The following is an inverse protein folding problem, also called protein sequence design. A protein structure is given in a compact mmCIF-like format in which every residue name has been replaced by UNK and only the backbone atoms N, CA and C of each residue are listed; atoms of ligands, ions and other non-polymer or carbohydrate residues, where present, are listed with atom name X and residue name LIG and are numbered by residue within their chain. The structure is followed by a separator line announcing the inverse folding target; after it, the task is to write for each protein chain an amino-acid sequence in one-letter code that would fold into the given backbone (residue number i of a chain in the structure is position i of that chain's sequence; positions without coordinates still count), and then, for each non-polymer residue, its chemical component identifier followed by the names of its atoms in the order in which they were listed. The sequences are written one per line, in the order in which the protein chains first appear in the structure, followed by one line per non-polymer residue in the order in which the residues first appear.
data_IF_416643541917
#
_entry.id   IF_416643541917
#
_cell.length_a   1.000
_cell.length_b   1.000
_cell.length_c   1.000
_cell.angle_alpha   90.00
_cell.angle_beta   90.00
_cell.angle_gamma   90.00
#
_symmetry.space_group_name_H-M   'P 1'
#
loop_
_entity.id
_entity.type
_entity.pdbx_description
1 polymer ?
#
# COMPACT_ATOMS: atom_id res chain seq x y z
N UNK A 1 -50.10 22.97 -36.04
CA UNK A 1 -49.98 22.11 -35.90
C UNK A 1 -48.76 21.37 -36.55
N UNK A 2 -47.48 21.50 -36.71
CA UNK A 2 -46.52 21.49 -37.31
C UNK A 2 -45.77 20.24 -36.38
N UNK A 3 -45.19 19.20 -37.62
CA UNK A 3 -44.76 18.34 -36.80
C UNK A 3 -43.19 18.56 -36.48
N UNK A 4 -42.59 17.86 -35.65
CA UNK A 4 -41.74 17.88 -35.08
C UNK A 4 -40.48 16.94 -35.67
N UNK A 5 -39.56 18.07 -35.91
CA UNK A 5 -38.42 17.31 -36.99
C UNK A 5 -37.29 16.71 -36.67
N UNK A 6 -36.91 15.50 -37.03
CA UNK A 6 -35.91 14.04 -35.85
C UNK A 6 -34.64 14.70 -36.38
N UNK A 7 -34.04 14.80 -35.21
CA UNK A 7 -32.16 14.96 -35.40
C UNK A 7 -32.22 14.08 -35.89
N UNK A 8 -30.84 14.93 -36.81
CA UNK A 8 -29.69 13.96 -37.18
C UNK A 8 -29.08 12.80 -36.95
N UNK A 9 -28.98 11.88 -37.22
CA UNK A 9 -28.26 10.50 -36.33
C UNK A 9 -26.52 10.81 -37.16
N UNK A 10 -25.62 10.84 -36.09
CA UNK A 10 -24.74 11.40 -36.99
C UNK A 10 -24.04 9.67 -36.53
N UNK A 11 -23.82 9.42 -38.17
CA UNK A 11 -23.38 8.27 -38.32
C UNK A 11 -21.54 8.29 -38.03
N UNK A 12 -21.18 7.43 -36.81
CA UNK A 12 -19.99 6.97 -36.95
C UNK A 12 -19.32 6.09 -37.86
N UNK A 13 -18.47 6.79 -38.50
CA UNK A 13 -17.42 6.17 -39.81
C UNK A 13 -16.81 4.82 -39.26
N UNK A 14 -16.60 4.21 -40.27
CA UNK A 14 -16.47 2.67 -40.27
C UNK A 14 -14.57 2.49 -39.57
N UNK A 15 -13.75 3.51 -39.98
CA UNK A 15 -12.82 4.07 -39.15
C UNK A 15 -12.77 3.96 -37.46
N UNK A 16 -13.99 5.05 -37.53
CA UNK A 16 -13.85 5.02 -35.88
C UNK A 16 -14.16 3.71 -35.42
N UNK A 17 -14.85 2.77 -35.65
CA UNK A 17 -15.96 1.69 -35.16
C UNK A 17 -14.51 0.89 -35.47
N UNK A 18 -13.60 0.56 -36.24
CA UNK A 18 -12.23 -0.33 -36.30
C UNK A 18 -11.37 0.09 -35.60
N UNK A 19 -11.01 1.22 -35.14
CA UNK A 19 -9.90 2.15 -34.27
C UNK A 19 -10.53 1.19 -32.68
N UNK A 20 -12.15 1.51 -32.57
CA UNK A 20 -12.89 0.81 -31.51
C UNK A 20 -12.57 -0.37 -31.30
N UNK A 21 -13.09 -1.29 -32.33
CA UNK A 21 -12.45 -2.83 -31.91
C UNK A 21 -10.67 -2.83 -31.43
N UNK A 22 -9.80 -2.38 -32.22
CA UNK A 22 -8.78 -2.88 -31.88
C UNK A 22 -8.39 -2.29 -30.28
N UNK A 23 -8.53 -1.60 -29.34
CA UNK A 23 -8.86 -0.94 -28.11
C UNK A 23 -9.44 -2.10 -27.56
N UNK A 24 -11.03 -2.39 -28.08
CA UNK A 24 -11.50 -3.48 -27.11
C UNK A 24 -10.94 -4.67 -27.19
N UNK A 25 -10.43 -5.03 -28.00
CA UNK A 25 -8.83 -6.16 -28.46
C UNK A 25 -8.37 -6.26 -27.17
N UNK A 26 -7.26 -5.13 -27.57
CA UNK A 26 -6.29 -4.75 -26.91
C UNK A 26 -6.57 -4.90 -25.52
N UNK A 27 -7.54 -4.17 -24.80
CA UNK A 27 -8.48 -4.46 -23.07
C UNK A 27 -8.31 -5.70 -22.60
N UNK A 28 -9.13 -7.05 -23.91
CA UNK A 28 -9.39 -7.74 -22.96
C UNK A 28 -8.28 -8.64 -23.38
N UNK A 29 -6.95 -8.40 -24.15
CA UNK A 29 -5.64 -8.94 -24.25
C UNK A 29 -4.98 -9.21 -23.01
N UNK A 30 -4.96 -7.40 -22.43
CA UNK A 30 -4.42 -7.33 -21.38
C UNK A 30 -5.39 -7.57 -20.42
N UNK A 31 -6.40 -7.90 -20.29
CA UNK A 31 -7.09 -8.20 -19.35
C UNK A 31 -7.22 -10.08 -18.90
N UNK A 32 -6.89 -10.75 -20.41
CA UNK A 32 -6.57 -12.01 -20.14
C UNK A 32 -5.15 -12.03 -19.67
N UNK A 33 -4.17 -11.46 -19.92
CA UNK A 33 -2.78 -11.29 -19.23
C UNK A 33 -2.74 -11.29 -17.97
N UNK A 34 -3.20 -9.90 -17.18
CA UNK A 34 -3.42 -9.62 -16.04
C UNK A 34 -3.92 -10.85 -15.08
N UNK A 35 -4.56 -12.00 -15.36
CA UNK A 35 -5.32 -13.15 -14.88
C UNK A 35 -3.71 -14.04 -14.34
N UNK A 36 -2.74 -14.02 -15.38
CA UNK A 36 -1.94 -15.03 -14.82
C UNK A 36 -0.48 -13.95 -14.33
N UNK A 37 0.39 -15.44 -13.26
CA UNK A 37 1.08 -14.43 -12.22
C UNK A 37 2.07 -13.58 -12.76
N UNK A 38 2.85 -14.55 -13.82
CA UNK A 38 3.54 -13.59 -14.80
C UNK A 38 2.95 -12.52 -15.85
N UNK A 39 2.15 -12.65 -16.10
CA UNK A 39 1.10 -11.71 -16.74
C UNK A 39 0.56 -10.36 -16.05
N UNK A 40 0.27 -10.46 -14.67
CA UNK A 40 0.43 -9.52 -13.53
C UNK A 40 1.28 -8.49 -13.76
N UNK A 41 2.28 -8.90 -13.55
CA UNK A 41 3.64 -8.14 -13.30
C UNK A 41 4.70 -8.04 -14.83
N UNK A 42 3.90 -7.85 -15.78
CA UNK A 42 4.22 -7.62 -16.92
C UNK A 42 3.17 -6.43 -17.42
N UNK A 43 1.89 -6.88 -17.22
CA UNK A 43 0.98 -6.06 -17.17
C UNK A 43 1.11 -4.30 -16.54
N UNK A 44 1.98 -4.65 -15.29
CA UNK A 44 1.70 -3.68 -14.11
C UNK A 44 3.63 -2.58 -15.07
N UNK A 45 3.80 -3.54 -14.94
CA UNK A 45 5.80 -3.18 -15.55
C UNK A 45 5.20 -2.32 -16.85
N UNK A 46 4.28 -2.59 -17.88
CA UNK A 46 4.51 -2.00 -19.09
C UNK A 46 2.82 -1.22 -18.94
N UNK A 47 1.94 -0.68 -18.54
CA UNK A 47 0.59 -0.46 -18.48
C UNK A 47 0.48 0.28 -17.58
N UNK A 48 1.19 0.80 -16.45
CA UNK A 48 1.17 1.08 -15.72
C UNK A 48 2.28 2.50 -14.92
N UNK A 49 3.05 2.65 -15.67
CA UNK A 49 3.97 3.80 -15.27
C UNK A 49 2.32 4.93 -15.44
N UNK A 50 2.27 4.83 -14.68
CA UNK A 50 0.92 6.38 -14.25
C UNK A 50 1.63 6.92 -13.86
N UNK A 51 1.94 8.44 -14.62
CA UNK A 51 2.73 10.01 -14.40
C UNK A 51 1.58 10.71 -13.51
N UNK A 52 0.44 10.07 -13.71
CA UNK A 52 -1.09 10.61 -13.06
C UNK A 52 -1.09 9.81 -11.53
N UNK A 53 -0.21 8.83 -10.93
CA UNK A 53 -0.37 8.44 -9.61
C UNK A 53 -0.37 9.55 -8.60
N UNK A 54 -1.53 9.29 -7.79
CA UNK A 54 -2.07 10.23 -7.16
C UNK A 54 -0.83 9.96 -5.77
N UNK A 55 -0.40 11.58 -5.43
CA UNK A 55 0.55 11.50 -4.63
C UNK A 55 -0.12 12.86 -3.27
N UNK A 56 0.33 12.87 -2.18
CA UNK A 56 -0.17 14.13 -1.47
C UNK A 56 -0.54 15.27 -1.99
N UNK A 57 0.74 16.04 -2.84
CA UNK A 57 0.67 17.03 -3.35
C UNK A 57 -1.04 17.09 -4.46
N UNK A 58 -1.10 16.32 -4.80
CA UNK A 58 -2.44 16.18 -5.80
C UNK A 58 -3.81 15.81 -5.22
N UNK A 59 -3.47 15.55 -4.03
CA UNK A 59 -4.82 15.78 -3.09
C UNK A 59 -5.66 17.09 -2.91
N UNK A 60 -6.85 16.80 -3.23
CA UNK A 60 -7.59 18.24 -3.32
C UNK A 60 -8.38 18.43 -2.14
N UNK A 61 -9.07 17.37 -1.39
CA UNK A 61 -9.95 17.12 -0.32
C UNK A 61 -9.20 16.86 0.56
N UNK A 62 -8.82 17.54 0.99
CA UNK A 62 -7.95 17.38 2.40
C UNK A 62 -9.17 17.54 3.94
N UNK A 63 -9.45 16.98 4.76
CA UNK A 63 -10.36 16.87 5.70
C UNK A 63 -9.09 18.06 6.59
N UNK A 64 -10.57 18.94 7.25
CA UNK A 64 -9.75 19.80 8.37
C UNK A 64 -9.08 18.94 9.62
N UNK A 65 -9.54 17.71 10.05
CA UNK A 65 -8.36 17.23 11.06
C UNK A 65 -8.98 15.44 10.32
N UNK A 66 -7.79 14.29 11.00
CA UNK A 66 -7.79 13.05 10.99
C UNK A 66 -8.86 12.85 12.71
N UNK A 67 -10.03 12.27 12.63
CA UNK A 67 -10.60 12.00 13.99
C UNK A 67 -10.43 10.26 14.01
N UNK A 68 -10.99 9.44 13.05
CA UNK A 68 -11.42 8.71 12.85
C UNK A 68 -10.67 7.98 11.49
N UNK A 69 -11.18 6.71 11.16
CA UNK A 69 -10.36 6.07 10.12
C UNK A 69 -11.19 6.80 8.59
N UNK A 70 -12.81 7.07 8.64
CA UNK A 70 -13.65 7.52 7.63
C UNK A 70 -13.03 8.75 7.33
N UNK A 71 -12.10 9.41 7.99
CA UNK A 71 -11.41 10.82 7.58
C UNK A 71 -10.36 10.48 6.65
N UNK A 72 -9.97 10.00 6.55
CA UNK A 72 -8.59 9.19 5.79
C UNK A 72 -8.79 8.54 4.48
N UNK A 73 -10.69 8.55 4.38
CA UNK A 73 -10.81 8.37 2.65
C UNK A 73 -10.37 8.94 1.66
N UNK A 74 -9.79 10.53 1.81
CA UNK A 74 -8.84 11.18 0.73
C UNK A 74 -7.67 10.13 0.31
N UNK A 75 -7.16 9.41 1.03
CA UNK A 75 -5.84 8.48 0.44
C UNK A 75 -6.45 7.53 -0.60
N UNK A 76 -7.89 7.35 -0.18
CA UNK A 76 -7.99 5.89 -1.42
C UNK A 76 -8.41 6.38 -2.72
N UNK A 77 -8.49 8.21 -2.86
CA UNK A 77 -9.33 9.05 -3.83
C UNK A 77 -8.36 8.50 -5.14
N UNK A 78 -8.87 7.78 -6.03
CA UNK A 78 -8.11 7.29 -7.56
C UNK A 78 -9.69 7.32 -8.46
N UNK A 79 -9.06 7.71 -9.60
CA UNK A 79 -9.61 7.34 -11.14
C UNK A 79 -9.65 5.91 -11.12
N UNK A 80 -10.37 5.74 -12.54
CA UNK A 80 -9.36 4.41 -12.93
C UNK A 80 -8.21 4.25 -13.88
N UNK A 81 -7.57 5.33 -13.43
CA UNK A 81 -6.07 5.09 -13.98
C UNK A 81 -5.23 5.12 -12.93
N UNK A 82 -5.71 5.69 -11.97
CA UNK A 82 -4.65 6.45 -10.75
C UNK A 82 -4.80 5.67 -9.45
N UNK A 83 -3.80 5.08 -8.94
CA UNK A 83 -4.08 4.62 -7.48
C UNK A 83 -4.34 5.65 -6.87
N UNK A 84 -4.81 5.34 -5.71
CA UNK A 84 -4.71 6.33 -4.34
C UNK A 84 -3.38 6.42 -4.27
N UNK A 85 -2.90 7.47 -2.96
CA UNK A 85 -1.59 7.82 -1.72
C UNK A 85 -1.65 6.51 -1.59
N UNK A 86 -2.55 6.08 -0.93
CA UNK A 86 -2.10 4.62 -0.33
C UNK A 86 -2.39 3.71 -1.42
N UNK A 87 -1.42 2.43 -1.59
CA UNK A 87 -1.31 1.22 -2.12
C UNK A 87 -1.81 0.67 -1.09
N UNK A 88 -3.18 0.42 -0.63
CA UNK A 88 -3.42 -0.41 0.29
C UNK A 88 -4.63 -0.35 -0.30
N UNK A 89 -5.27 -1.43 0.02
CA UNK A 89 -7.32 -1.71 0.17
C UNK A 89 -7.97 -1.37 1.49
N UNK A 90 -9.23 -0.95 1.17
CA UNK A 90 -9.97 -0.27 2.22
C UNK A 90 -9.59 -1.03 3.41
N UNK A 91 -9.75 -2.44 3.37
CA UNK A 91 -10.11 -3.21 4.38
C UNK A 91 -8.99 -3.43 5.15
N UNK A 92 -7.61 -3.40 4.34
CA UNK A 92 -6.24 -3.51 4.55
C UNK A 92 -5.67 -2.38 5.52
N UNK A 93 -6.02 -1.61 5.00
CA UNK A 93 -5.77 -0.23 6.36
C UNK A 93 -6.87 0.03 6.93
N UNK A 94 -7.85 -0.28 7.06
CA UNK A 94 -8.73 -0.58 8.43
C UNK A 94 -8.05 -1.42 9.24
N UNK A 95 -7.82 -2.29 9.19
CA UNK A 95 -6.83 -3.61 9.76
C UNK A 95 -5.42 -2.90 10.10
N UNK A 96 -4.48 -2.27 10.03
CA UNK A 96 -3.84 -1.43 10.32
C UNK A 96 -4.23 -0.55 11.53
N UNK A 97 -5.23 0.56 10.82
CA UNK A 97 -5.58 1.62 12.06
C UNK A 97 -6.23 1.15 12.73
N UNK A 98 -6.54 0.27 13.25
CA UNK A 98 -7.44 -0.51 14.09
C UNK A 98 -5.93 -0.87 15.29
N UNK A 99 -5.33 -2.14 14.33
CA UNK A 99 -4.28 -2.55 15.42
C UNK A 99 -3.24 -1.38 15.68
N UNK A 100 -2.51 -0.48 15.14
CA UNK A 100 -2.19 1.28 15.63
C UNK A 100 -3.01 1.30 16.74
N UNK A 101 -4.12 1.99 16.71
CA UNK A 101 -4.86 2.25 17.66
C UNK A 101 -5.00 1.69 18.76
N UNK A 102 -4.69 0.63 19.04
CA UNK A 102 -4.55 -0.59 20.10
C UNK A 102 -3.21 -0.91 20.43
N UNK A 103 -2.14 0.20 19.78
CA UNK A 103 -1.08 -0.39 20.62
C UNK A 103 -0.86 0.73 22.02
N UNK A 104 -0.23 -0.41 22.76
CA UNK A 104 -0.14 0.28 24.53
C UNK A 104 1.22 1.07 24.59
N UNK A 105 2.35 0.08 24.26
CA UNK A 105 3.70 0.43 24.99
C UNK A 105 5.08 0.14 23.76
N UNK A 106 4.63 -0.48 22.90
CA UNK A 106 6.30 -0.40 22.49
C UNK A 106 5.83 0.44 20.99
N UNK A 107 7.08 0.59 20.29
CA UNK A 107 7.25 1.38 18.90
C UNK A 107 6.65 0.67 17.83
N UNK A 108 6.06 1.23 17.03
CA UNK A 108 5.42 0.43 15.97
C UNK A 108 6.52 0.56 14.61
N UNK A 109 6.98 -0.39 14.06
CA UNK A 109 8.27 -0.26 13.08
C UNK A 109 7.14 -0.47 11.48
N UNK A 110 7.57 -0.08 10.37
CA UNK A 110 7.36 -0.49 9.00
C UNK A 110 8.62 -0.49 8.42
N UNK A 111 8.42 -1.64 7.26
CA UNK A 111 9.26 -1.57 6.33
C UNK A 111 8.50 -1.52 4.52
N UNK A 112 9.19 -0.74 4.24
CA UNK A 112 8.71 -0.38 3.23
C UNK A 112 7.30 0.41 3.27
N UNK A 113 7.77 1.47 2.64
CA UNK A 113 7.15 2.63 2.54
C UNK A 113 6.32 3.71 1.71
N UNK A 114 6.87 3.49 0.16
CA UNK A 114 6.51 3.95 -1.12
C UNK A 114 6.57 5.40 -0.92
N UNK A 115 4.56 5.65 -1.19
CA UNK A 115 4.41 7.03 -1.12
C UNK A 115 3.79 7.23 0.49
N UNK A 116 4.11 6.20 1.10
CA UNK A 116 4.03 6.95 2.79
C UNK A 116 2.14 6.67 3.21
N UNK A 117 1.61 6.32 1.99
CA UNK A 117 0.16 5.64 2.63
C UNK A 117 -0.37 5.00 3.76
N UNK A 118 0.44 4.07 4.18
CA UNK A 118 0.39 3.21 5.13
C UNK A 118 0.99 3.87 6.26
N UNK A 119 2.29 4.52 6.36
CA UNK A 119 2.62 5.23 7.34
C UNK A 119 1.74 6.47 8.08
N UNK A 120 0.87 7.04 7.07
CA UNK A 120 0.45 8.48 7.18
C UNK A 120 -1.22 7.37 8.19
N UNK A 121 -1.74 6.49 7.89
CA UNK A 121 -2.54 5.68 8.12
C UNK A 121 -2.05 5.02 10.06
N UNK A 122 -0.84 4.80 10.12
CA UNK A 122 -0.35 4.31 11.34
C UNK A 122 -0.01 5.66 12.26
N UNK A 123 0.36 6.61 11.42
CA UNK A 123 0.57 8.09 12.44
C UNK A 123 -0.51 8.54 12.25
N UNK A 124 -1.65 8.03 12.04
CA UNK A 124 -3.39 8.97 12.18
C UNK A 124 -3.85 7.70 13.29
N UNK A 125 -3.57 6.67 13.66
CA UNK A 125 -3.91 6.21 14.61
C UNK A 125 -2.94 5.79 15.84
N UNK A 126 -1.78 6.08 15.93
CA UNK A 126 -1.10 5.78 16.80
C UNK A 126 -1.59 6.36 18.24
N UNK A 127 -1.80 5.83 19.14
CA UNK A 127 -1.90 6.84 20.44
C UNK A 127 -0.75 7.81 20.93
N UNK A 128 -0.96 9.15 22.09
CA UNK A 128 -0.40 10.12 21.99
C UNK A 128 1.22 9.28 22.93
N UNK A 129 2.26 9.38 22.58
CA UNK A 129 3.32 9.18 23.02
C UNK A 129 4.16 7.47 22.49
N UNK A 130 3.40 7.47 21.05
CA UNK A 130 3.75 5.96 20.58
C UNK A 130 4.52 6.32 19.31
N UNK A 131 5.46 6.12 18.49
CA UNK A 131 6.45 6.54 17.93
C UNK A 131 6.56 5.15 17.08
N UNK A 132 6.29 5.80 14.95
CA UNK A 132 6.27 4.97 14.38
C UNK A 132 7.41 5.09 13.85
N UNK A 133 8.24 3.85 13.09
CA UNK A 133 9.88 3.84 12.97
C UNK A 133 9.48 3.58 11.48
N UNK A 134 9.75 4.16 10.15
CA UNK A 134 9.65 3.81 9.05
C UNK A 134 10.84 3.76 8.42
N UNK A 135 10.87 2.85 7.72
CA UNK A 135 12.23 1.78 7.10
C UNK A 135 11.94 2.15 5.39
N UNK A 136 12.72 3.37 4.53
CA UNK A 136 12.70 2.42 2.98
C UNK A 136 14.21 2.75 2.67
N UNK A 137 14.30 1.89 1.24
CA UNK A 137 15.63 1.71 0.57
C UNK A 137 15.56 2.79 -0.64
N UNK A 138 14.75 3.43 -0.63
CA UNK A 138 14.55 4.59 -1.54
C UNK A 138 14.65 3.93 -2.75
N UNK A 139 14.42 2.41 -3.25
CA UNK A 139 14.79 1.75 -4.75
C UNK A 139 13.81 2.34 -5.92
N UNK A 140 14.37 3.62 -6.60
CA UNK A 140 13.58 3.99 -7.35
C UNK A 140 12.79 3.63 -8.23
N UNK A 141 12.17 2.83 -8.15
CA UNK A 141 10.96 2.11 -9.11
C UNK A 141 10.21 2.90 -10.03
N UNK A 142 10.45 4.15 -10.29
CA UNK A 142 10.06 5.30 -11.24
C UNK A 142 11.03 6.45 -11.34
N UNK A 143 11.80 6.96 -12.38
CA UNK A 143 12.52 7.85 -12.39
C UNK A 143 11.68 9.20 -12.09
N UNK A 144 10.52 9.22 -12.14
CA UNK A 144 9.83 10.63 -12.10
C UNK A 144 9.48 10.59 -10.51
N UNK A 145 9.47 9.37 -9.50
CA UNK A 145 8.76 9.33 -7.97
C UNK A 145 10.33 9.10 -7.29
N UNK A 146 11.50 10.05 -7.42
CA UNK A 146 12.22 9.46 -6.35
C UNK A 146 11.95 9.69 -4.61
N UNK A 147 12.59 8.86 -3.99
CA UNK A 147 12.00 8.85 -2.54
C UNK A 147 12.44 9.62 -1.51
N UNK A 148 13.17 10.50 -1.97
CA UNK A 148 13.52 11.26 -1.17
C UNK A 148 12.26 12.79 -1.44
N UNK A 149 11.96 12.88 -2.63
CA UNK A 149 10.62 13.57 -3.04
C UNK A 149 9.63 12.92 -2.28
N UNK A 150 9.04 11.83 -2.28
CA UNK A 150 8.08 11.38 -1.91
C UNK A 150 8.10 11.31 -0.16
N UNK A 151 9.64 11.16 0.30
CA UNK A 151 9.47 11.47 1.82
C UNK A 151 9.17 12.89 2.28
N UNK A 152 9.72 13.81 1.72
CA UNK A 152 9.40 15.09 1.38
C UNK A 152 7.75 15.87 1.31
N UNK A 153 7.03 15.24 0.77
CA UNK A 153 5.90 15.29 0.22
C UNK A 153 4.91 14.20 1.70
N UNK A 154 5.42 13.00 1.96
CA UNK A 154 5.39 12.65 3.14
C UNK A 154 5.46 13.77 4.51
N UNK A 155 6.22 14.26 4.67
CA UNK A 155 6.56 15.12 5.82
C UNK A 155 5.54 15.86 5.66
N UNK A 156 5.51 17.08 4.81
CA UNK A 156 4.08 17.86 4.41
C UNK A 156 3.27 17.41 5.25
N UNK A 157 2.86 16.43 4.74
CA UNK A 157 1.56 15.64 4.51
C UNK A 157 1.49 15.49 6.62
N UNK A 158 2.39 14.96 6.97
CA UNK A 158 2.42 14.93 8.37
C UNK A 158 2.19 16.01 9.02
N UNK A 159 3.28 16.88 9.03
CA UNK A 159 3.21 18.01 9.88
C UNK A 159 1.74 18.78 9.58
N UNK A 160 0.91 18.61 8.44
CA UNK A 160 -0.18 19.51 8.33
C UNK A 160 -1.30 19.05 9.50
N UNK A 161 -0.94 17.93 10.00
CA UNK A 161 -1.93 17.50 11.37
C UNK A 161 -1.39 17.16 11.95
N UNK A 162 0.21 17.96 12.33
CA UNK A 162 0.65 17.28 13.71
C UNK A 162 0.96 16.54 13.97
N UNK A 163 1.33 15.09 12.69
CA UNK A 163 1.98 14.10 13.22
C UNK A 163 3.21 13.76 13.11
N UNK A 164 3.68 14.34 12.54
CA UNK A 164 5.59 14.58 12.13
C UNK A 164 6.27 13.93 13.64
N UNK A 165 6.02 14.57 14.62
CA UNK A 165 6.52 14.63 16.04
C UNK A 165 6.78 12.98 16.42
N UNK A 166 5.90 11.87 15.84
CA UNK A 166 5.92 11.15 16.40
C UNK A 166 6.10 10.04 15.24
N UNK A 167 6.79 10.32 14.07
CA UNK A 167 7.26 9.61 12.84
C UNK A 167 8.70 9.67 12.44
N UNK A 168 9.39 8.51 12.33
CA UNK A 168 10.59 8.97 12.02
C UNK A 168 10.77 8.30 10.60
N UNK A 169 11.13 8.56 9.71
CA UNK A 169 11.36 8.49 8.37
C UNK A 169 13.16 8.01 8.03
N UNK A 170 12.93 6.72 7.51
CA UNK A 170 14.91 6.61 7.62
C UNK A 170 14.50 6.17 6.14
N UNK A 171 16.23 6.25 5.93
CA UNK A 171 16.42 6.23 4.56
C UNK A 171 17.33 4.85 4.69
N UNK A 172 16.84 3.60 4.69
CA UNK A 172 18.18 2.81 5.25
C UNK A 172 17.56 1.00 4.78
N UNK A 173 18.74 0.59 4.54
CA UNK A 173 18.30 -1.25 3.99
C UNK A 173 18.01 -1.69 5.37
N UNK A 174 16.66 -2.57 5.58
CA UNK A 174 16.13 -3.27 6.55
C UNK A 174 17.13 -4.11 7.08
N UNK A 175 17.45 -5.02 5.97
CA UNK A 175 18.84 -5.86 6.33
C UNK A 175 20.01 -5.38 7.28
N UNK A 176 19.98 -4.30 7.21
CA UNK A 176 21.64 -3.84 8.13
C UNK A 176 20.92 -2.72 9.40
N UNK A 177 19.67 -2.30 9.01
CA UNK A 177 19.13 -0.98 9.90
C UNK A 177 18.97 -1.54 11.02
N UNK A 178 19.32 -0.98 12.01
CA UNK A 178 18.93 -1.01 13.74
C UNK A 178 17.55 -0.51 13.88
N UNK A 179 16.66 -1.38 14.33
CA UNK A 179 15.26 -1.39 15.02
C UNK A 179 15.24 0.20 16.07
N UNK A 180 14.14 0.48 16.46
CA UNK A 180 14.11 1.37 17.31
C UNK A 180 14.44 0.67 18.62
N UNK A 181 14.71 1.39 19.88
CA UNK A 181 14.79 0.58 21.37
C UNK A 181 13.53 0.45 21.55
N UNK A 182 13.75 -0.40 22.67
CA UNK A 182 12.73 -1.22 22.81
C UNK A 182 12.41 -2.38 21.73
N UNK A 183 10.92 -3.31 22.36
CA UNK A 183 10.71 -4.05 21.90
C UNK A 183 9.19 -3.68 20.78
N UNK A 184 8.95 -3.89 19.74
CA UNK A 184 7.83 -3.48 18.73
C UNK A 184 7.21 -4.02 19.33
N UNK A 185 5.76 -3.51 19.39
CA UNK A 185 4.28 -4.22 19.61
C UNK A 185 3.84 -4.00 18.78
N UNK A 186 3.92 -3.67 17.05
CA UNK A 186 3.52 -4.22 15.54
C UNK A 186 4.65 -3.52 14.73
N UNK A 187 5.02 -4.74 13.68
CA UNK A 187 5.47 -4.67 13.22
C UNK A 187 4.92 -4.53 11.59
N UNK A 188 5.20 -3.92 10.33
CA UNK A 188 4.70 -3.81 9.13
C UNK A 188 5.52 -4.48 8.35
N UNK A 189 5.40 -5.62 7.33
CA UNK A 189 6.39 -6.21 6.13
C UNK A 189 5.91 -5.65 4.72
N UNK A 190 6.64 -4.67 4.21
CA UNK A 190 5.75 -4.61 2.92
C UNK A 190 6.95 -3.65 2.01
N UNK A 191 8.34 -4.19 2.45
CA UNK A 191 9.59 -3.80 1.63
C UNK A 191 10.04 -5.01 0.21
N UNK A 192 10.32 -5.37 0.26
CA UNK A 192 11.16 -6.76 -1.14
C UNK A 192 10.07 -7.63 -1.06
N UNK A 193 9.37 -7.91 -2.20
CA UNK A 193 8.42 -8.79 -2.61
C UNK A 193 9.09 -9.88 -2.56
N UNK A 194 10.21 -10.04 -2.89
CA UNK A 194 10.70 -11.53 -3.82
C UNK A 194 10.81 -12.56 -1.62
N UNK A 195 11.07 -14.16 -2.28
CA UNK A 195 10.95 -14.42 -0.86
C UNK A 195 11.68 -14.30 0.06
N UNK A 196 12.97 -13.81 -0.45
CA UNK A 196 14.55 -13.98 0.13
C UNK A 196 14.26 -12.68 1.09
N UNK A 197 13.54 -11.52 0.51
CA UNK A 197 13.44 -10.27 0.84
C UNK A 197 12.32 -10.57 2.35
N UNK A 198 10.98 -10.97 1.92
CA UNK A 198 10.30 -10.64 3.27
C UNK A 198 10.96 -12.41 4.04
N UNK A 199 11.50 -12.71 3.93
CA UNK A 199 11.85 -13.71 4.79
C UNK A 199 12.88 -13.25 5.83
N UNK A 200 13.93 -12.25 4.82
CA UNK A 200 15.04 -12.02 5.69
C UNK A 200 14.47 -10.78 6.88
N UNK A 201 13.43 -9.94 6.17
CA UNK A 201 12.78 -9.05 6.78
C UNK A 201 12.42 -9.49 8.03
N UNK A 202 11.51 -10.26 8.10
CA UNK A 202 10.66 -11.44 8.93
C UNK A 202 11.86 -11.84 9.96
N UNK A 203 12.91 -12.62 9.42
CA UNK A 203 14.23 -13.14 10.35
C UNK A 203 14.58 -12.22 11.18
N UNK A 204 14.87 -11.45 10.60
CA UNK A 204 15.74 -10.00 11.37
C UNK A 204 14.40 -9.63 12.04
N UNK A 205 13.61 -8.79 11.90
CA UNK A 205 12.85 -8.03 12.81
C UNK A 205 11.53 -8.75 13.58
N UNK A 206 11.54 -9.82 13.24
CA UNK A 206 10.55 -10.38 14.21
C UNK A 206 11.09 -10.64 15.83
N UNK A 207 12.73 -10.39 15.96
CA UNK A 207 13.05 -10.75 16.96
C UNK A 207 13.14 -10.06 17.98
N UNK A 208 13.09 -9.03 17.66
CA UNK A 208 12.27 -7.63 18.28
C UNK A 208 11.14 -7.07 18.36
N UNK A 209 9.97 -8.24 18.42
CA UNK A 209 8.79 -7.93 18.76
C UNK A 209 8.06 -8.60 19.74
N UNK A 210 7.61 -8.01 20.72
CA UNK A 210 7.32 -8.58 22.15
C UNK A 210 6.53 -10.04 21.95
N UNK A 211 6.65 -10.58 23.19
CA UNK A 211 5.08 -11.58 22.77
C UNK A 211 4.13 -10.80 23.18
N UNK A 212 3.23 -11.53 22.53
CA UNK A 212 1.62 -10.78 22.21
C UNK A 212 1.67 -9.80 20.93
N UNK A 213 2.96 -9.42 20.98
CA UNK A 213 2.99 -8.30 19.61
C UNK A 213 2.81 -8.47 18.28
N UNK A 214 2.12 -8.03 16.95
CA UNK A 214 1.70 -8.06 15.89
C UNK A 214 2.35 -8.00 14.63
N UNK A 215 2.99 -9.01 13.89
CA UNK A 215 3.40 -9.25 12.64
C UNK A 215 2.55 -9.00 11.41
N UNK A 216 2.81 -8.08 10.63
CA UNK A 216 1.87 -8.19 9.16
C UNK A 216 2.74 -7.79 8.17
N UNK A 217 2.01 -8.74 7.30
CA UNK A 217 3.04 -8.84 5.75
C UNK A 217 1.86 -8.27 4.54
N UNK A 218 2.26 -7.41 4.11
CA UNK A 218 1.63 -7.04 3.21
C UNK A 218 1.18 -8.16 1.74
N UNK A 219 0.59 -8.16 0.84
CA UNK A 219 0.85 -8.77 -0.19
C UNK A 219 1.05 -10.17 -0.34
N UNK A 220 0.78 -10.75 1.01
CA UNK A 220 1.03 -12.21 1.07
C UNK A 220 0.10 -12.99 0.69
N UNK A 221 -1.45 -12.93 0.69
CA UNK A 221 -2.85 -13.48 0.36
C UNK A 221 -3.31 -13.56 -1.10
N UNK A 222 -3.64 -14.12 -1.56
CA UNK A 222 -4.49 -13.88 -3.31
C UNK A 222 -5.70 -14.20 -2.76
N UNK A 223 -5.96 -12.82 -3.33
CA UNK A 223 -7.62 -12.18 -3.15
C UNK A 223 -8.66 -12.24 -4.80
N UNK A 224 -7.52 -12.52 -5.49
CA UNK A 224 -8.40 -13.81 -6.59
C UNK A 224 -9.03 -11.72 -7.13
N UNK A 225 -8.27 -10.94 -7.00
CA UNK A 225 -8.56 -10.09 -7.95
C UNK A 225 -7.51 -9.23 -8.47
N UNK A 226 -7.20 -7.89 -8.70
CA UNK A 226 -6.29 -6.97 -9.70
C UNK A 226 -5.00 -6.72 -7.63
N UNK A 227 -5.40 -6.98 -6.74
CA UNK A 227 -4.88 -7.23 -5.79
C UNK A 227 -3.71 -7.73 -5.97
N UNK A 228 -1.91 -7.12 -5.37
CA UNK A 228 -0.77 -7.59 -5.46
C UNK A 228 -0.82 -8.74 -4.75
N UNK A 229 -0.44 -9.68 -5.43
CA UNK A 229 0.18 -10.80 -4.59
C UNK A 229 1.52 -11.59 -4.89
N UNK A 230 2.26 -10.86 -4.57
CA UNK A 230 3.71 -11.89 -4.46
C UNK A 230 3.80 -13.29 -4.31
N UNK A 231 4.09 -14.34 -4.99
CA UNK A 231 4.27 -15.65 -4.47
C UNK A 231 5.48 -15.89 -3.56
N UNK A 232 6.47 -14.93 -4.00
CA UNK A 232 7.73 -15.22 -3.24
C UNK A 232 7.22 -14.44 -1.10
N UNK A 233 6.37 -13.43 -1.25
CA UNK A 233 5.88 -13.59 0.49
C UNK A 233 5.02 -14.26 0.72
N UNK A 234 4.07 -14.82 0.05
CA UNK A 234 3.33 -15.93 0.37
C UNK A 234 4.11 -17.16 0.63
N UNK A 235 4.78 -17.49 0.20
CA UNK A 235 5.75 -18.51 0.73
C UNK A 235 6.89 -18.16 1.53
N UNK A 236 7.47 -17.31 2.30
CA UNK A 236 7.84 -16.75 3.14
C UNK A 236 6.88 -16.72 4.47
N UNK A 237 5.68 -16.36 4.33
CA UNK A 237 4.79 -16.31 5.29
C UNK A 237 3.76 -17.93 5.78
N UNK A 238 3.83 -18.57 4.75
CA UNK A 238 3.84 -19.94 4.73
C UNK A 238 5.11 -20.70 6.06
N UNK A 239 5.93 -20.60 5.62
CA UNK A 239 7.02 -21.01 6.51
C UNK A 239 7.22 -20.45 8.03
N UNK A 240 6.41 -19.38 8.55
CA UNK A 240 6.21 -19.12 9.50
C UNK A 240 6.05 -19.65 10.46
N UNK A 241 6.87 -20.53 11.58
CA UNK A 241 7.09 -21.70 12.87
C UNK A 241 5.96 -21.42 13.85
N UNK A 242 6.00 -22.55 14.25
CA UNK A 242 4.90 -22.08 15.80
C UNK A 242 5.14 -21.21 16.57
N UNK A 243 5.73 -20.39 16.68
CA UNK A 243 6.19 -19.47 17.89
C UNK A 243 5.47 -18.28 17.28
N UNK A 244 4.02 -18.54 16.59
CA UNK A 244 3.49 -17.38 15.95
C UNK A 244 1.74 -17.87 16.03
N UNK A 245 1.06 -17.14 16.30
CA UNK A 245 -0.45 -17.64 16.06
C UNK A 245 -1.32 -16.78 15.16
N UNK A 246 -1.53 -17.61 13.75
CA UNK A 246 -2.16 -16.64 12.91
C UNK A 246 -2.99 -16.37 12.92
N UNK A 247 -3.77 -14.82 12.66
CA UNK A 247 -4.52 -14.02 13.02
C UNK A 247 -5.67 -13.58 11.45
N UNK A 248 -7.13 -13.75 11.74
CA UNK A 248 -7.35 -13.32 10.61
C UNK A 248 -6.83 -11.53 10.24
N UNK A 249 -5.72 -11.79 8.82
CA UNK A 249 -5.58 -10.47 7.80
C UNK A 249 -7.09 -10.37 7.36
N UNK A 250 -6.64 -9.18 6.33
CA UNK A 250 -7.65 -8.52 5.48
C UNK A 250 -6.63 -8.58 4.03
N UNK A 251 -7.83 -8.40 3.58
CA UNK A 251 -7.16 -8.12 1.75
C UNK A 251 -5.92 -9.09 1.65
N UNK A 252 -4.70 -8.63 1.05
CA UNK A 252 -3.93 -9.31 1.14
C UNK A 252 -2.98 -9.43 1.76
N UNK A 253 -3.11 -9.13 3.27
CA UNK A 253 -2.42 -9.36 4.76
C UNK A 253 -2.42 -10.31 5.09
N UNK A 254 -1.47 -10.99 5.41
CA UNK A 254 -1.24 -11.76 6.63
C UNK A 254 -0.63 -11.49 7.92
N UNK A 255 -2.14 -11.71 8.86
CA UNK A 255 -1.13 -11.57 10.51
C UNK A 255 -1.15 -11.71 10.96
N UNK A 256 -0.33 -12.48 12.22
CA UNK A 256 0.62 -13.13 12.99
C UNK A 256 0.65 -12.53 14.61
N UNK A 257 0.79 -12.69 15.49
CA UNK A 257 0.54 -12.69 16.70
C UNK A 257 2.12 -13.44 17.45
N UNK A 258 2.79 -12.68 17.92
CA UNK A 258 3.87 -13.75 18.63
C UNK A 258 3.20 -14.43 20.07
N UNK A 259 3.88 -15.91 20.09
CA UNK A 259 3.54 -16.46 21.29
C UNK A 259 4.32 -15.80 22.55
N UNK A 260 3.54 -15.98 23.56
CA UNK A 260 4.46 -15.54 24.55
C UNK A 260 5.68 -16.98 24.71
#
# INVERSE_FOLDING_TARGET
MAPRGAAPRVGVSADVAVAFRGVADLKALVRRLGRTGPGKNLVHAAVLPDPASMRFPNVRNWPESVRGFEDLAFLFSSNQLNHGVASLQVDEAALLFRLARDVREGPVAEIGRFKGGSTFVFASALPQGIELWSYDFHVALRPDMPGERLDEELRAALDRYGLAAKVHLLVADSRTADPPAGELELLFIDGDHSYEGARADFERWSAFVRPGGNVLFHDAVDTGGYGNHYPGVARAVAEIGPGWDRQAGAGSIAHFVKRA
#
